data_IF_413151181621
#
_entry.id   IF_413151181621
#
_cell.length_a   1.000
_cell.length_b   1.000
_cell.length_c   1.000
_cell.angle_alpha   90.00
_cell.angle_beta   90.00
_cell.angle_gamma   90.00
#
_symmetry.space_group_name_H-M   'P 1'
#
loop_
_entity.id
_entity.type
_entity.pdbx_description
1 polymer ?
#
# COMPACT_ATOMS: atom_id res chain seq x y z
N UNK A 1 6.78 -1.15 -20.89
CA UNK A 1 7.26 -0.20 -19.52
C UNK A 1 7.32 -0.57 -18.38
N UNK A 2 7.97 0.07 -17.30
CA UNK A 2 7.26 -1.16 -15.59
C UNK A 2 6.44 -0.56 -15.54
N UNK A 3 5.42 -1.85 -14.97
CA UNK A 3 4.57 -1.72 -13.75
C UNK A 3 4.62 -1.65 -12.29
N UNK A 4 4.34 -1.03 -11.78
CA UNK A 4 4.54 -0.32 -10.28
C UNK A 4 2.84 -0.88 -9.68
N UNK A 5 2.72 -1.43 -8.85
CA UNK A 5 0.98 -1.43 -8.27
C UNK A 5 1.69 -1.02 -6.70
N UNK A 6 0.91 -0.25 -6.04
CA UNK A 6 0.79 0.42 -4.37
C UNK A 6 -0.32 -0.16 -4.80
N UNK A 7 -0.05 -1.49 -2.89
CA UNK A 7 -1.24 -1.71 -2.09
C UNK A 7 -1.16 -0.73 -0.94
N UNK A 8 -2.18 -0.24 -0.80
CA UNK A 8 -2.52 0.74 0.55
C UNK A 8 -2.07 2.18 -0.05
N UNK A 9 -2.23 2.62 -1.12
CA UNK A 9 -2.05 3.60 -1.56
C UNK A 9 -2.41 4.90 -1.15
N UNK A 10 -3.36 4.47 -0.11
CA UNK A 10 -4.42 5.42 1.09
C UNK A 10 -3.65 5.95 1.93
N UNK A 11 -2.16 5.28 1.98
CA UNK A 11 -0.52 5.83 2.99
C UNK A 11 0.17 7.21 1.71
N UNK A 12 -0.78 8.48 2.08
CA UNK A 12 -0.43 9.32 1.09
C UNK A 12 1.32 9.75 0.91
N UNK A 13 1.72 9.58 2.32
CA UNK A 13 3.02 9.96 2.21
C UNK A 13 3.85 9.10 2.31
N UNK A 14 3.93 7.63 1.97
CA UNK A 14 4.57 6.72 1.43
C UNK A 14 4.17 6.81 0.20
N UNK A 15 3.41 6.64 -0.27
CA UNK A 15 3.12 7.06 -1.93
C UNK A 15 3.46 8.29 -2.81
N UNK A 16 3.43 9.37 -1.79
CA UNK A 16 4.11 10.24 -2.49
C UNK A 16 5.37 10.25 -2.94
N UNK A 17 6.26 9.80 -1.42
CA UNK A 17 7.50 9.70 -1.64
C UNK A 17 8.18 8.75 -2.43
N UNK A 18 8.01 7.32 -2.54
CA UNK A 18 8.22 6.39 -3.04
C UNK A 18 7.76 6.53 -4.61
N UNK A 19 6.72 6.58 -5.15
CA UNK A 19 6.40 7.26 -6.71
C UNK A 19 7.06 8.52 -6.88
N UNK A 20 6.48 9.05 -5.97
CA UNK A 20 7.62 10.88 -6.66
C UNK A 20 9.21 10.52 -7.02
N UNK A 21 9.54 9.11 -6.15
CA UNK A 21 11.22 9.14 -6.61
C UNK A 21 11.42 8.23 -7.87
N UNK A 22 10.28 7.06 -8.31
CA UNK A 22 10.27 6.51 -9.29
C UNK A 22 10.12 7.17 -10.51
N UNK A 23 9.15 8.44 -9.91
CA UNK A 23 9.03 9.47 -11.27
C UNK A 23 10.49 10.38 -11.83
N UNK A 24 11.24 10.53 -10.66
CA UNK A 24 12.34 11.34 -10.68
C UNK A 24 13.48 10.27 -11.88
N UNK A 25 13.15 8.81 -11.74
CA UNK A 25 14.42 7.67 -11.65
C UNK A 25 14.34 7.08 -13.17
N UNK A 26 15.58 7.17 -14.05
CA UNK A 26 15.14 7.49 -15.51
C UNK A 26 14.78 5.74 -15.95
N UNK A 27 14.93 5.00 -14.94
CA UNK A 27 14.34 3.48 -15.21
C UNK A 27 12.98 3.39 -15.15
N UNK A 28 12.43 4.33 -14.63
CA UNK A 28 10.85 3.97 -13.97
C UNK A 28 9.83 5.75 -14.39
N UNK A 29 10.78 6.43 -14.80
CA UNK A 29 9.60 7.50 -15.21
C UNK A 29 8.67 7.34 -16.25
N UNK A 30 8.42 6.80 -16.45
CA UNK A 30 7.29 6.24 -17.74
C UNK A 30 6.68 4.68 -17.30
N UNK A 31 6.52 4.77 -15.70
CA UNK A 31 5.66 3.89 -15.46
C UNK A 31 4.51 3.51 -15.05
N UNK A 32 3.75 2.30 -15.79
CA UNK A 32 2.22 2.57 -15.43
C UNK A 32 2.50 2.33 -13.60
N UNK A 33 1.63 3.33 -13.22
CA UNK A 33 1.20 3.17 -11.55
C UNK A 33 0.20 3.31 -11.36
N UNK A 34 -0.40 1.88 -10.81
CA UNK A 34 -1.69 0.99 -10.01
C UNK A 34 -1.59 1.23 -9.37
N UNK A 35 -2.82 2.48 -8.39
CA UNK A 35 -3.13 2.45 -7.20
C UNK A 35 -3.99 1.69 -6.63
N UNK A 36 -3.82 1.02 -5.47
CA UNK A 36 -4.87 0.19 -4.67
C UNK A 36 -4.94 0.51 -3.42
N UNK A 37 -6.24 0.45 -3.27
CA UNK A 37 -6.58 0.81 -1.63
C UNK A 37 -8.33 -0.07 -1.35
N UNK A 38 -8.56 0.44 -0.11
CA UNK A 38 -9.95 -0.33 -0.06
C UNK A 38 -10.87 1.24 0.67
N UNK A 39 -9.82 2.37 1.04
CA UNK A 39 -10.43 3.24 1.07
C UNK A 39 -11.14 4.75 -0.24
N UNK A 40 -11.96 5.12 -0.87
CA UNK A 40 -11.91 5.50 -2.18
C UNK A 40 -11.97 7.06 -1.86
N UNK A 41 -11.79 6.93 -0.33
CA UNK A 41 -10.99 8.78 -0.37
C UNK A 41 -10.02 9.32 -0.12
N UNK A 42 -9.07 8.31 0.59
CA UNK A 42 -7.63 7.92 0.70
C UNK A 42 -7.36 7.90 -0.96
N UNK A 43 -7.78 7.38 -1.46
CA UNK A 43 -7.03 6.56 -2.79
C UNK A 43 -7.74 7.63 -3.50
N UNK A 44 -8.54 8.41 -3.82
CA UNK A 44 -8.99 9.53 -4.65
C UNK A 44 -7.80 10.73 -4.45
N UNK A 45 -7.61 11.23 -2.92
CA UNK A 45 -6.51 11.80 -2.72
C UNK A 45 -5.42 11.80 -3.31
N UNK A 46 -5.06 10.55 -2.65
CA UNK A 46 -3.68 9.78 -3.28
C UNK A 46 -3.34 10.11 -4.58
N UNK A 47 -4.47 9.31 -5.62
CA UNK A 47 -4.44 9.96 -6.74
C UNK A 47 -4.36 11.21 -7.78
N UNK A 48 -4.78 12.18 -6.59
CA UNK A 48 -5.01 13.64 -7.17
C UNK A 48 -3.28 14.28 -6.71
N UNK A 49 -3.07 14.05 -5.92
CA UNK A 49 -1.73 13.90 -5.30
C UNK A 49 -1.00 13.65 -6.21
N UNK A 50 -0.49 12.06 -6.78
CA UNK A 50 0.32 12.01 -7.37
C UNK A 50 -0.17 12.52 -9.19
N UNK A 51 -1.00 12.68 -9.57
CA UNK A 51 -1.21 12.82 -11.17
C UNK A 51 -0.67 14.61 -10.97
N UNK A 52 -0.50 15.28 -10.01
CA UNK A 52 -0.25 16.76 -9.67
C UNK A 52 1.40 16.79 -9.71
N UNK A 53 2.19 15.96 -8.81
CA UNK A 53 3.60 15.26 -9.15
C UNK A 53 4.02 15.29 -10.65
N UNK A 54 3.11 14.43 -11.18
CA UNK A 54 3.25 13.65 -12.50
C UNK A 54 3.61 14.89 -13.67
N UNK A 55 2.79 15.72 -13.42
CA UNK A 55 2.69 16.74 -13.76
C UNK A 55 3.76 17.85 -14.10
N UNK A 56 4.13 18.24 -12.69
CA UNK A 56 5.41 19.20 -12.32
C UNK A 56 6.49 18.60 -12.13
N UNK A 57 6.95 17.48 -11.62
CA UNK A 57 8.46 16.71 -11.83
C UNK A 57 8.57 15.97 -12.88
N UNK A 58 7.71 15.17 -13.65
CA UNK A 58 7.92 14.04 -14.53
C UNK A 58 6.79 14.46 -15.94
N UNK A 59 6.92 15.71 -16.17
CA UNK A 59 6.27 15.90 -17.45
C UNK A 59 5.03 15.41 -17.67
N UNK A 60 4.14 14.42 -17.05
CA UNK A 60 3.15 13.56 -17.49
C UNK A 60 3.25 12.50 -18.04
N UNK A 61 4.68 12.15 -17.76
CA UNK A 61 5.21 10.55 -18.80
C UNK A 61 4.36 9.52 -17.92
N UNK A 62 4.06 9.35 -16.23
CA UNK A 62 3.77 8.16 -16.03
C UNK A 62 2.43 8.33 -16.04
N UNK A 63 1.62 6.85 -16.48
CA UNK A 63 0.20 6.63 -16.45
C UNK A 63 -0.52 6.22 -14.97
N UNK A 64 -1.15 6.56 -14.86
CA UNK A 64 -1.37 6.87 -13.04
C UNK A 64 -3.09 6.50 -13.07
N UNK A 65 -3.62 4.56 -12.67
CA UNK A 65 -4.84 4.70 -12.58
C UNK A 65 -4.86 4.26 -11.07
N UNK A 66 -6.24 3.60 -10.75
CA UNK A 66 -6.83 3.75 -9.40
C UNK A 66 -7.74 2.40 -9.59
N UNK A 67 -7.83 1.60 -8.44
CA UNK A 67 -8.51 0.27 -8.22
C UNK A 67 -8.93 -0.04 -6.81
N UNK A 68 -10.04 0.42 -6.68
CA UNK A 68 -10.72 0.37 -5.52
C UNK A 68 -11.50 -0.67 -5.06
N UNK A 69 -10.69 -1.37 -3.69
CA UNK A 69 -11.21 -2.55 -2.74
C UNK A 69 -10.88 -4.05 -3.43
N UNK A 70 -11.34 -4.87 -3.06
CA UNK A 70 -11.04 -6.40 -3.00
C UNK A 70 -11.40 -6.82 -4.55
N UNK A 71 -12.65 -6.12 -5.40
CA UNK A 71 -13.35 -6.41 -6.94
C UNK A 71 -12.41 -6.74 -7.73
N UNK A 72 -11.34 -5.23 -7.27
CA UNK A 72 -10.37 -3.90 -8.29
C UNK A 72 -9.01 -4.89 -8.05
N UNK A 73 -8.76 -5.79 -7.01
CA UNK A 73 -7.32 -6.00 -6.59
C UNK A 73 -6.56 -6.96 -7.74
N UNK A 74 -6.65 -7.60 -8.40
CA UNK A 74 -6.68 -8.20 -9.57
C UNK A 74 -6.28 -7.27 -10.52
N UNK A 75 -7.18 -6.52 -11.19
CA UNK A 75 -6.76 -5.72 -12.07
C UNK A 75 -5.61 -4.65 -11.78
N UNK A 76 -5.91 -4.24 -10.59
CA UNK A 76 -4.31 -3.64 -10.12
C UNK A 76 -3.56 -4.14 -10.01
N UNK A 77 -3.30 -5.23 -9.91
CA UNK A 77 -2.10 -6.52 -9.46
C UNK A 77 -1.65 -6.80 -11.23
N UNK A 78 -2.44 -7.09 -12.05
CA UNK A 78 -2.26 -7.64 -13.37
C UNK A 78 -0.77 -7.63 -14.09
N UNK A 79 -0.20 -8.03 -14.40
CA UNK A 79 1.11 -7.71 -15.19
C UNK A 79 2.03 -6.87 -14.34
N UNK A 80 2.07 -6.73 -13.12
CA UNK A 80 3.09 -5.66 -12.47
C UNK A 80 4.22 -6.44 -12.55
N UNK A 81 5.33 -5.17 -12.45
CA UNK A 81 6.66 -5.80 -12.23
C UNK A 81 7.14 -5.28 -10.83
N UNK A 82 6.73 -4.64 -10.36
CA UNK A 82 6.88 -4.28 -8.72
C UNK A 82 5.53 -4.34 -8.04
N UNK A 83 5.41 -5.02 -6.56
CA UNK A 83 3.89 -4.78 -5.83
C UNK A 83 4.30 -4.05 -4.58
N UNK A 84 4.70 -2.75 -4.39
CA UNK A 84 4.92 -2.29 -2.75
C UNK A 84 3.56 -2.29 -2.05
N UNK A 85 4.09 -2.72 -1.01
CA UNK A 85 3.29 -2.98 0.06
C UNK A 85 3.43 -2.17 1.19
N UNK A 86 2.54 -1.49 1.26
CA UNK A 86 2.24 0.09 2.54
C UNK A 86 0.65 0.02 3.52
N UNK A 87 0.14 -1.49 2.87
CA UNK A 87 -1.14 -1.50 4.12
C UNK A 87 -0.89 -1.13 5.69
N UNK A 88 -2.08 -1.09 6.26
CA UNK A 88 -2.02 -0.76 7.74
C UNK A 88 -3.47 -1.43 7.90
N UNK A 89 -3.53 -2.72 8.40
CA UNK A 89 -4.96 -3.21 8.46
C UNK A 89 -5.80 -3.10 9.73
N UNK A 90 -7.35 -2.58 9.67
CA UNK A 90 -7.57 -1.70 10.61
C UNK A 90 -7.27 -0.66 11.09
N UNK A 91 -6.31 0.17 10.39
CA UNK A 91 -6.09 1.36 10.54
C UNK A 91 -5.47 1.98 12.16
N UNK A 92 -5.14 2.88 12.26
CA UNK A 92 -4.23 3.65 13.14
C UNK A 92 -5.64 3.28 14.52
N UNK A 93 -6.93 4.18 14.24
CA UNK A 93 -8.01 3.80 14.96
C UNK A 93 -9.09 2.47 13.99
N UNK A 94 -9.71 1.49 14.38
CA UNK A 94 -9.54 1.17 15.60
C UNK A 94 -8.17 0.60 16.05
N UNK A 95 -7.59 0.25 15.25
CA UNK A 95 -6.36 -1.49 15.78
C UNK A 95 -5.27 -0.80 15.85
N UNK A 96 -4.52 0.01 15.94
CA UNK A 96 -3.44 0.29 16.53
C UNK A 96 -3.49 0.71 17.95
N UNK A 97 -5.00 2.04 18.11
CA UNK A 97 -5.28 2.01 19.27
C UNK A 97 -5.22 0.93 20.60
N UNK A 98 -6.17 -0.50 19.90
CA UNK A 98 -6.46 -1.30 20.71
C UNK A 98 -5.04 -2.01 21.10
N UNK A 99 -4.44 -2.25 19.92
CA UNK A 99 -3.14 -3.02 20.13
C UNK A 99 -2.04 -1.93 21.53
N UNK A 100 -2.40 -1.68 21.66
CA UNK A 100 -1.97 -0.41 23.05
C UNK A 100 -2.91 -0.40 24.37
N UNK A 101 -4.02 -0.41 24.46
CA UNK A 101 -4.82 -0.40 24.84
C UNK A 101 -5.60 -1.46 25.94
N UNK A 102 -5.94 -2.46 25.14
CA UNK A 102 -5.84 -3.88 25.47
C UNK A 102 -4.62 -4.48 26.80
N UNK A 103 -3.44 -4.68 25.79
CA UNK A 103 -2.22 -4.69 26.58
C UNK A 103 -2.06 -4.14 28.08
N UNK A 104 -1.93 -2.64 28.11
CA UNK A 104 -2.50 -1.90 29.14
C UNK A 104 -3.45 -1.84 30.49
N UNK A 105 -4.54 -2.55 30.09
CA UNK A 105 -5.28 -2.59 30.94
C UNK A 105 -5.09 -4.15 31.63
N UNK A 106 -4.33 -5.09 31.10
CA UNK A 106 -3.76 -6.25 32.33
C UNK A 106 -2.23 -5.73 32.49
N UNK A 107 -2.08 -4.65 32.74
CA UNK A 107 -0.64 -3.98 33.16
C UNK A 107 0.35 -3.78 32.51
N UNK A 108 0.23 -4.15 31.20
CA UNK A 108 1.81 -4.15 30.46
C UNK A 108 1.35 -3.18 29.01
N UNK A 109 2.36 -2.03 29.51
CA UNK A 109 2.75 -1.20 28.55
C UNK A 109 3.52 -1.44 27.74
N UNK A 110 3.56 -1.17 26.20
CA UNK A 110 4.52 -1.08 25.52
C UNK A 110 4.52 0.34 24.81
N UNK A 111 6.03 0.43 24.63
CA UNK A 111 6.49 1.55 23.39
C UNK A 111 5.69 1.35 22.31
N UNK A 112 5.86 0.65 21.19
CA UNK A 112 5.61 0.28 19.92
C UNK A 112 4.52 -0.78 19.60
N UNK A 113 3.84 -1.10 20.26
CA UNK A 113 2.32 -1.93 20.54
C UNK A 113 2.20 -2.43 19.21
N UNK A 114 2.46 -2.25 18.33
CA UNK A 114 1.69 -2.30 16.79
C UNK A 114 2.87 -3.45 16.09
N UNK A 115 3.75 -3.49 16.34
CA UNK A 115 5.31 -4.19 15.91
C UNK A 115 5.60 -5.54 16.86
N UNK A 116 6.02 -5.01 17.69
CA UNK A 116 6.57 -6.31 19.09
C UNK A 116 5.41 -6.48 20.11
N UNK A 117 5.43 -7.47 20.99
CA UNK A 117 4.75 -7.97 21.98
C UNK A 117 3.68 -8.37 21.54
N UNK A 118 2.66 -8.60 22.75
CA UNK A 118 1.79 -8.89 22.70
C UNK A 118 0.52 -8.48 21.48
N UNK A 119 0.56 -6.88 20.85
CA UNK A 119 -0.01 -6.11 20.08
C UNK A 119 0.48 -6.16 18.61
N UNK A 120 1.74 -7.00 18.78
CA UNK A 120 2.80 -6.79 17.52
C UNK A 120 1.65 -8.65 17.04
N UNK A 121 1.43 -9.31 18.09
CA UNK A 121 0.41 -10.98 17.73
C UNK A 121 -0.92 -10.41 17.06
N UNK A 122 -1.49 -9.26 17.57
CA UNK A 122 -2.92 -8.88 17.37
C UNK A 122 -3.00 -8.31 15.82
N UNK A 123 -1.99 -7.89 15.66
CA UNK A 123 -1.95 -7.46 14.16
C UNK A 123 -1.47 -8.18 13.24
N UNK A 124 -0.05 -9.26 13.52
CA UNK A 124 -0.16 -10.58 12.76
C UNK A 124 -1.51 -10.92 12.38
N UNK A 125 -2.05 -11.69 13.35
CA UNK A 125 -3.64 -11.77 13.22
C UNK A 125 -4.47 -11.43 12.26
N UNK A 126 -4.14 -10.05 12.49
CA UNK A 126 -5.38 -9.66 11.21
C UNK A 126 -4.64 -9.04 9.86
N UNK A 127 -3.31 -9.20 9.87
CA UNK A 127 -2.67 -8.53 8.42
C UNK A 127 -2.11 -9.84 7.92
N UNK A 128 -1.19 -10.76 8.14
CA UNK A 128 -1.23 -12.70 7.48
C UNK A 128 -2.17 -12.75 6.52
N UNK A 129 -3.73 -12.95 6.84
CA UNK A 129 -4.61 -13.51 6.08
C UNK A 129 -4.88 -12.56 5.00
N UNK A 130 -4.33 -11.03 4.76
CA UNK A 130 -4.63 -9.92 3.94
C UNK A 130 -3.17 -10.34 3.19
N UNK A 131 -1.89 -10.55 3.64
CA UNK A 131 -0.53 -10.91 2.91
C UNK A 131 -0.74 -11.92 2.06
N UNK A 132 -1.65 -12.79 2.66
CA UNK A 132 -1.37 -14.58 1.98
C UNK A 132 -2.81 -14.37 0.63
N UNK A 133 -3.54 -13.16 1.17
CA UNK A 133 -4.28 -13.05 -0.23
C UNK A 133 -3.98 -12.25 -1.28
N UNK A 134 -3.14 -11.52 -1.30
CA UNK A 134 -2.11 -10.58 -2.25
C UNK A 134 -1.08 -11.76 -2.84
N UNK A 135 -0.68 -12.28 -2.07
CA UNK A 135 0.16 -13.06 -2.88
C UNK A 135 -0.16 -14.71 -3.48
N UNK A 136 -1.26 -14.95 -3.13
CA UNK A 136 -2.18 -15.76 -4.22
C UNK A 136 -2.71 -14.97 -5.45
N UNK A 137 -3.02 -13.21 -5.34
CA UNK A 137 -2.96 -13.17 -6.20
C UNK A 137 -2.37 -12.49 -7.42
N UNK A 138 -1.17 -12.77 -6.50
CA UNK A 138 -0.05 -12.17 -7.41
C UNK A 138 0.63 -13.50 -8.23
N UNK A 139 0.54 -14.34 -7.60
CA UNK A 139 0.89 -16.19 -8.74
C UNK A 139 -0.15 -16.03 -9.64
N UNK A 140 -1.12 -15.91 -9.69
CA UNK A 140 -2.18 -15.81 -10.83
C UNK A 140 -1.85 -14.63 -11.59
N UNK A 141 -1.79 -13.50 -11.25
CA UNK A 141 -1.39 -11.99 -12.29
C UNK A 141 -0.69 -11.47 -12.27
N UNK A 142 0.58 -11.85 -12.28
CA UNK A 142 1.68 -11.28 -11.96
C UNK A 142 3.01 -11.97 -11.20
N UNK A 143 2.99 -13.10 -11.58
CA UNK A 143 3.90 -14.33 -10.93
C UNK A 143 5.37 -13.87 -10.71
N UNK A 144 5.57 -13.09 -11.66
CA UNK A 144 7.42 -12.80 -12.17
C UNK A 144 7.33 -10.92 -11.47
N UNK A 145 6.60 -10.96 -10.61
CA UNK A 145 6.55 -9.10 -10.14
C UNK A 145 7.43 -9.52 -8.88
N UNK A 146 8.19 -8.41 -8.30
CA UNK A 146 8.83 -8.34 -6.99
C UNK A 146 7.71 -7.85 -6.10
N UNK A 147 7.79 -8.80 -4.97
CA UNK A 147 6.93 -8.22 -3.42
C UNK A 147 7.75 -7.31 -2.89
N UNK A 148 7.67 -5.82 -2.55
CA UNK A 148 8.01 -5.30 -1.60
C UNK A 148 7.62 -4.81 -0.47
#
# INVERSE_FOLDING_TARGET
MPKITFMGAGSSVFAKNILGDSMLSPSLHDADIALYDIDPKRLRESKRMLQFLNKNINKGRAKITSHLGKANRKAALKDANYVVNAIQVGGYKPSTVIDFEIPKKYGLRQTIADTIGIGGVFRVLRTAPVMMAFAQDMEKVCPDAWFL
#
